data_IF_462669754102
#
_entry.id   IF_462669754102
#
_cell.length_a   1.000
_cell.length_b   1.000
_cell.length_c   1.000
_cell.angle_alpha   90.00
_cell.angle_beta   90.00
_cell.angle_gamma   90.00
#
_symmetry.space_group_name_H-M   'P 1'
#
loop_
_entity.id
_entity.type
_entity.pdbx_description
1 polymer ?
#
# COMPACT_ATOMS: atom_id res chain seq x y z
N UNK A 1 -0.33 25.48 4.19
CA UNK A 1 0.86 24.73 3.30
C UNK A 1 -0.28 24.69 1.67
N UNK A 2 0.75 24.88 0.53
CA UNK A 2 0.04 24.62 -0.86
C UNK A 2 0.23 23.66 -1.14
N UNK A 3 -0.86 22.87 -1.70
CA UNK A 3 -1.35 21.83 -1.99
C UNK A 3 -1.28 21.62 -3.79
N UNK A 4 -1.35 21.03 -4.82
CA UNK A 4 -1.84 20.55 -5.80
C UNK A 4 -2.92 19.10 -5.72
N UNK A 5 -3.88 19.56 -6.39
CA UNK A 5 -4.50 18.00 -6.37
C UNK A 5 -5.36 18.16 -8.22
N UNK A 6 -5.31 16.67 -8.56
CA UNK A 6 -5.73 16.71 -9.58
C UNK A 6 -6.09 15.16 -10.39
N UNK A 7 -6.61 15.02 -11.17
CA UNK A 7 -6.65 13.46 -12.44
C UNK A 7 -5.80 14.26 -13.88
N UNK A 8 -4.39 12.88 -13.60
CA UNK A 8 -4.12 12.36 -14.64
C UNK A 8 -4.34 12.15 -15.59
N UNK A 9 -3.98 11.90 -16.63
CA UNK A 9 -4.32 11.12 -18.10
C UNK A 9 -3.19 10.22 -18.27
N UNK A 10 -2.64 8.95 -17.96
CA UNK A 10 -1.42 8.53 -18.19
C UNK A 10 -1.68 7.33 -19.61
N UNK A 11 -0.61 7.51 -20.32
CA UNK A 11 -0.93 6.53 -21.56
C UNK A 11 -0.26 4.96 -20.86
N UNK A 12 -0.83 3.87 -21.54
CA UNK A 12 -0.38 2.62 -20.65
C UNK A 12 1.47 2.28 -21.05
N UNK A 13 1.51 2.61 -22.06
CA UNK A 13 3.06 2.96 -23.15
C UNK A 13 3.11 4.24 -23.58
N UNK A 14 4.30 4.70 -23.65
CA UNK A 14 4.22 5.88 -24.40
C UNK A 14 3.95 6.21 -25.61
N UNK A 15 3.29 4.96 -26.70
CA UNK A 15 2.55 4.98 -28.05
C UNK A 15 1.06 4.47 -27.67
N UNK A 16 0.73 4.66 -26.66
CA UNK A 16 -0.57 3.95 -26.22
C UNK A 16 -1.78 4.86 -26.70
N UNK A 17 -2.66 4.36 -26.93
CA UNK A 17 -3.93 5.28 -27.60
C UNK A 17 -4.85 5.04 -25.85
N UNK A 18 -4.83 4.15 -25.33
CA UNK A 18 -5.32 4.32 -24.24
C UNK A 18 -4.99 5.14 -23.02
N UNK A 19 -5.34 5.60 -22.49
CA UNK A 19 -5.14 5.83 -20.97
C UNK A 19 -5.81 5.84 -19.63
N UNK A 20 -5.21 5.69 -18.35
CA UNK A 20 -5.71 5.68 -17.40
C UNK A 20 -6.29 7.00 -16.64
N UNK A 21 -6.93 6.82 -15.86
CA UNK A 21 -7.27 7.98 -14.97
C UNK A 21 -7.01 7.83 -13.77
N UNK A 22 -5.40 8.78 -13.06
CA UNK A 22 -4.95 8.79 -12.04
C UNK A 22 -5.50 10.40 -11.21
N UNK A 23 -5.68 9.76 -9.80
CA UNK A 23 -6.35 10.98 -9.03
C UNK A 23 -4.91 11.08 -8.26
N UNK A 24 -4.16 12.47 -8.38
CA UNK A 24 -3.27 12.70 -7.89
C UNK A 24 -3.15 13.99 -6.53
N UNK A 25 -2.75 14.09 -5.60
CA UNK A 25 -2.33 14.71 -4.38
C UNK A 25 -0.91 15.20 -3.80
N UNK A 26 -0.28 16.23 -4.34
CA UNK A 26 0.91 16.48 -4.32
C UNK A 26 1.27 17.81 -3.28
N UNK A 27 2.51 17.70 -1.73
CA UNK A 27 2.73 19.16 -1.59
C UNK A 27 3.20 19.32 -2.01
N UNK A 28 3.77 21.40 -1.75
CA UNK A 28 4.80 21.89 -2.23
C UNK A 28 5.38 22.56 -0.93
N UNK A 29 6.23 23.13 -1.29
CA UNK A 29 7.41 23.71 0.08
C UNK A 29 6.53 25.56 -0.89
N UNK A 30 5.97 25.63 0.85
CA UNK A 30 5.44 27.29 0.55
C UNK A 30 6.54 28.14 0.38
N UNK A 31 7.76 28.00 0.23
CA UNK A 31 9.12 28.90 0.05
C UNK A 31 9.55 28.82 -1.26
N UNK A 32 9.64 27.53 -1.52
CA UNK A 32 10.60 27.59 -3.02
C UNK A 32 9.66 26.97 -4.20
N UNK A 33 8.23 26.50 -3.74
CA UNK A 33 7.24 26.25 -4.54
C UNK A 33 7.63 25.06 -5.48
N UNK A 34 8.09 24.32 -4.53
CA UNK A 34 9.07 22.92 -5.25
C UNK A 34 8.17 21.60 -4.77
N UNK A 35 8.38 20.99 -5.20
CA UNK A 35 7.62 19.05 -4.28
C UNK A 35 8.44 19.38 -3.24
N UNK A 36 7.76 18.88 -2.15
CA UNK A 36 8.20 18.25 -1.00
C UNK A 36 8.06 16.75 -0.82
N UNK A 37 9.55 16.95 0.27
CA UNK A 37 9.83 15.35 0.24
C UNK A 37 8.52 14.65 1.46
N UNK A 38 7.54 13.57 0.66
CA UNK A 38 6.34 13.33 1.56
C UNK A 38 6.75 12.40 2.89
N UNK A 39 5.95 12.15 3.90
CA UNK A 39 6.78 11.79 4.92
C UNK A 39 6.21 9.78 5.05
N UNK A 40 5.17 9.67 3.77
CA UNK A 40 4.96 8.66 3.12
C UNK A 40 4.44 8.86 1.77
N UNK A 41 4.22 7.85 0.59
CA UNK A 41 3.52 7.69 -0.15
C UNK A 41 2.47 6.97 -0.45
N UNK A 42 1.56 6.84 -0.64
CA UNK A 42 -0.04 6.30 -1.12
C UNK A 42 -0.47 6.13 -2.40
N UNK A 43 -0.78 4.56 -2.66
CA UNK A 43 -1.19 3.92 -3.89
C UNK A 43 -2.70 3.48 -3.30
N UNK A 44 -3.74 3.90 -4.23
CA UNK A 44 -5.14 3.04 -3.99
C UNK A 44 -5.93 2.53 -5.22
N UNK A 45 -5.94 1.27 -5.46
CA UNK A 45 -6.26 0.34 -6.08
C UNK A 45 -7.81 0.12 -6.19
N UNK A 46 -8.60 1.24 -6.68
CA UNK A 46 -10.20 0.99 -6.26
C UNK A 46 -10.79 -0.30 -7.55
N UNK A 47 -11.38 -1.01 -7.64
CA UNK A 47 -11.65 -2.49 -7.95
C UNK A 47 -13.56 -2.36 -8.90
N UNK A 48 -14.20 -1.09 -8.13
CA UNK A 48 -15.40 -0.69 -8.24
C UNK A 48 -15.74 0.62 -8.62
N UNK A 49 -16.13 0.74 -10.09
CA UNK A 49 -16.60 2.08 -10.16
C UNK A 49 -18.11 2.13 -11.02
N UNK A 50 -18.89 2.67 -10.05
CA UNK A 50 -20.36 2.15 -10.57
C UNK A 50 -20.63 4.18 -10.82
N UNK A 51 -21.37 4.74 -11.66
CA UNK A 51 -21.85 6.05 -11.63
C UNK A 51 -23.31 5.86 -12.04
N UNK A 52 -23.87 6.80 -11.67
CA UNK A 52 -25.85 6.86 -11.87
C UNK A 52 -26.34 5.90 -11.17
N UNK A 53 -25.27 5.91 -9.75
CA UNK A 53 -26.21 5.10 -8.63
C UNK A 53 -27.24 5.59 -8.26
N UNK A 54 -27.17 6.98 -7.82
CA UNK A 54 -27.99 7.86 -7.38
C UNK A 54 -27.04 7.38 -5.17
N UNK A 55 -26.59 6.34 -5.28
CA UNK A 55 -25.96 6.50 -4.20
C UNK A 55 -25.20 7.54 -3.31
N UNK A 56 -25.11 8.40 -2.50
CA UNK A 56 -23.86 9.29 -2.29
C UNK A 56 -22.62 9.21 -2.14
N UNK A 57 -22.43 7.61 -1.45
CA UNK A 57 -21.19 7.28 -1.18
C UNK A 57 -20.88 6.62 -2.41
N UNK A 58 -21.37 5.83 -2.73
CA UNK A 58 -20.97 5.27 -4.22
C UNK A 58 -20.72 6.44 -5.33
N UNK A 59 -21.23 7.48 -5.87
CA UNK A 59 -20.94 8.45 -6.31
C UNK A 59 -19.95 9.24 -5.73
N UNK A 60 -19.48 9.51 -5.00
CA UNK A 60 -18.20 10.50 -4.05
C UNK A 60 -17.03 9.37 -4.28
N UNK A 61 -16.74 7.49 -4.15
CA UNK A 61 -16.11 7.00 -4.60
C UNK A 61 -15.70 6.82 -6.08
N UNK A 62 -16.55 6.93 -7.07
CA UNK A 62 -16.44 7.29 -8.15
C UNK A 62 -15.82 8.45 -8.47
N UNK A 63 -15.67 9.12 -8.03
CA UNK A 63 -14.48 10.32 -7.88
C UNK A 63 -13.56 10.63 -7.33
N UNK A 64 -12.28 10.50 -8.13
CA UNK A 64 -10.78 10.23 -7.93
C UNK A 64 -10.21 10.89 -7.14
N UNK A 65 -11.01 12.82 -7.09
CA UNK A 65 -10.56 13.27 -6.70
C UNK A 65 -11.05 13.35 -5.06
N UNK A 66 -12.33 13.17 -4.86
CA UNK A 66 -12.80 12.87 -3.79
C UNK A 66 -11.79 11.59 -3.00
N UNK A 67 -11.65 10.62 -3.67
CA UNK A 67 -11.04 9.56 -3.23
C UNK A 67 -9.41 9.82 -3.05
N UNK A 68 -8.29 10.59 -3.18
CA UNK A 68 -7.78 11.08 -2.84
C UNK A 68 -7.54 11.68 -1.28
N UNK A 69 -8.44 12.19 -1.24
CA UNK A 69 -8.35 13.63 0.19
C UNK A 69 -9.25 12.55 1.10
N UNK A 70 -9.89 11.05 0.58
CA UNK A 70 -10.21 10.41 1.87
C UNK A 70 -8.83 9.48 2.21
N UNK A 71 -8.46 8.93 0.73
CA UNK A 71 -7.20 8.44 1.32
C UNK A 71 -5.91 9.15 2.17
N UNK A 72 -5.59 10.40 2.00
CA UNK A 72 -5.34 11.63 2.77
C UNK A 72 -5.61 11.36 4.18
N UNK A 73 -6.87 11.63 4.03
CA UNK A 73 -7.16 11.42 5.79
C UNK A 73 -6.54 10.45 6.62
N UNK A 74 -6.54 9.58 5.69
CA UNK A 74 -6.44 7.93 6.87
C UNK A 74 -5.13 7.70 6.63
N UNK A 75 -4.04 8.68 5.63
CA UNK A 75 -2.86 8.50 5.83
C UNK A 75 -2.39 9.35 6.87
N UNK A 76 -2.97 10.62 7.35
CA UNK A 76 -2.27 11.68 7.96
C UNK A 76 -3.20 11.53 9.50
N UNK A 77 -3.94 10.74 9.60
CA UNK A 77 -4.47 10.28 10.94
C UNK A 77 -2.90 9.71 12.00
N UNK A 78 -2.15 9.01 11.16
CA UNK A 78 -0.71 8.57 11.84
C UNK A 78 -0.02 9.90 12.46
N UNK A 79 -0.26 11.21 12.28
CA UNK A 79 0.86 12.15 13.22
C UNK A 79 0.09 12.66 14.54
N UNK A 80 -0.99 11.85 15.25
CA UNK A 80 -0.92 12.47 16.53
C UNK A 80 -0.44 11.43 17.36
N UNK A 81 0.68 10.58 17.93
CA UNK A 81 1.35 10.42 18.65
C UNK A 81 2.89 10.20 18.13
N UNK A 82 3.77 11.47 18.19
CA UNK A 82 4.90 11.65 17.59
C UNK A 82 5.35 12.06 18.46
N UNK A 83 5.89 11.48 20.10
CA UNK A 83 6.23 12.21 21.28
C UNK A 83 7.50 13.02 20.98
N UNK A 84 7.78 14.24 21.49
CA UNK A 84 8.93 15.47 21.31
C UNK A 84 10.36 14.17 21.18
N UNK A 85 11.49 14.45 20.99
CA UNK A 85 12.50 14.32 21.11
C UNK A 85 13.68 13.36 20.69
N UNK A 86 13.69 12.77 19.66
CA UNK A 86 14.52 12.38 18.72
C UNK A 86 15.01 12.94 16.93
N UNK A 87 15.85 13.29 17.01
CA UNK A 87 15.84 13.59 15.72
C UNK A 87 15.69 12.23 14.70
N UNK A 88 14.40 12.35 13.87
CA UNK A 88 14.91 11.04 13.20
C UNK A 88 16.02 11.02 12.22
N UNK A 89 16.71 9.83 12.78
CA UNK A 89 18.06 9.58 11.96
C UNK A 89 17.56 9.14 10.63
N UNK A 90 17.46 10.01 9.68
CA UNK A 90 17.57 9.82 8.35
C UNK A 90 18.08 8.73 7.59
N UNK A 91 17.93 7.49 7.73
CA UNK A 91 18.99 6.20 7.28
C UNK A 91 17.82 5.94 6.06
N UNK A 92 16.61 6.36 5.66
CA UNK A 92 15.86 6.01 4.80
C UNK A 92 15.92 7.44 3.38
N UNK A 93 16.55 6.70 2.66
CA UNK A 93 16.31 7.93 1.12
C UNK A 93 15.77 7.86 0.63
N UNK A 94 14.64 7.34 0.98
CA UNK A 94 13.31 7.00 0.22
C UNK A 94 11.80 7.50 1.11
N UNK A 95 11.06 7.90 0.74
CA UNK A 95 9.93 7.51 1.82
C UNK A 95 9.12 6.07 1.92
N UNK A 96 8.31 6.31 2.92
CA UNK A 96 7.66 4.66 2.79
C UNK A 96 6.84 4.58 1.68
N UNK A 97 6.19 3.01 1.04
CA UNK A 97 4.83 3.25 0.45
C UNK A 97 3.85 2.64 0.97
N UNK A 98 2.64 3.07 1.48
CA UNK A 98 1.11 2.31 1.47
C UNK A 98 0.67 2.25 0.30
N UNK A 99 0.01 0.84 0.34
CA UNK A 99 -0.63 0.25 -0.52
C UNK A 99 -2.00 -0.43 -0.49
N UNK A 100 -3.35 0.29 -1.03
CA UNK A 100 -4.45 0.00 -0.66
C UNK A 100 -4.91 -1.23 -1.73
N UNK A 101 -5.80 -1.62 -1.91
CA UNK A 101 -6.45 -2.41 -2.46
C UNK A 101 -8.06 -2.57 -2.15
N UNK A 102 -9.16 -1.70 -2.86
CA UNK A 102 -10.44 -2.01 -2.69
C UNK A 102 -11.46 -2.41 -3.92
N UNK A 103 -12.37 -3.59 -2.76
CA UNK A 103 -13.22 -4.26 -3.78
C UNK A 103 -12.09 -5.65 -5.02
N UNK A 104 -12.35 -5.48 -6.16
CA UNK A 104 -11.93 -5.89 -6.94
C UNK A 104 -10.18 -5.22 -7.23
N UNK A 105 -9.76 -4.31 -6.58
CA UNK A 105 -8.55 -3.55 -6.24
C UNK A 105 -7.13 -5.03 -5.42
N UNK A 106 -8.35 -5.66 -4.45
CA UNK A 106 -7.65 -6.68 -4.01
C UNK A 106 -6.55 -7.27 -4.85
N UNK A 107 -7.37 -7.74 -6.53
CA UNK A 107 -6.75 -8.56 -7.26
C UNK A 107 -5.07 -7.83 -7.94
N UNK A 108 -4.57 -6.65 -7.97
CA UNK A 108 -3.93 -5.72 -8.01
C UNK A 108 -2.68 -6.12 -7.37
N UNK A 109 -3.22 -5.96 -5.86
CA UNK A 109 -2.73 -6.11 -4.53
C UNK A 109 -1.79 -7.27 -4.57
N UNK A 110 -2.81 -8.97 -4.75
CA UNK A 110 -1.96 -10.28 -4.82
C UNK A 110 -1.08 -10.34 -6.29
N UNK A 111 -1.18 -9.86 -7.23
CA UNK A 111 0.14 -9.70 -7.91
C UNK A 111 1.16 -8.87 -7.44
N UNK A 112 1.07 -7.73 -6.81
CA UNK A 112 2.01 -7.02 -6.27
C UNK A 112 2.77 -8.02 -5.15
N UNK A 113 2.15 -8.26 -3.93
CA UNK A 113 2.54 -9.38 -3.30
C UNK A 113 3.15 -10.85 -3.62
N UNK A 114 2.58 -10.94 -5.14
CA UNK A 114 3.42 -12.17 -5.65
C UNK A 114 4.57 -11.35 -6.10
N UNK A 115 5.11 -10.63 -7.03
CA UNK A 115 6.09 -9.85 -7.23
C UNK A 115 7.34 -9.56 -5.95
N UNK A 116 6.87 -8.45 -5.07
CA UNK A 116 7.66 -8.77 -3.85
C UNK A 116 8.06 -10.44 -3.19
N UNK A 117 7.36 -10.89 -3.11
CA UNK A 117 7.86 -12.23 -2.55
C UNK A 117 8.77 -12.73 -3.83
N UNK A 118 8.93 -12.52 -4.70
CA UNK A 118 9.53 -13.28 -5.55
C UNK A 118 10.60 -12.49 -6.33
N UNK A 119 10.85 -11.34 -5.67
CA UNK A 119 11.61 -10.24 -5.73
C UNK A 119 13.25 -10.48 -5.35
N UNK A 120 14.52 -10.44 -6.12
CA UNK A 120 15.61 -10.79 -5.16
C UNK A 120 15.74 -9.24 -4.02
N UNK A 121 16.45 -9.65 -2.87
CA UNK A 121 17.02 -8.68 -2.13
C UNK A 121 18.52 -8.21 -3.29
N UNK A 122 18.32 -7.08 -3.20
CA UNK A 122 19.80 -6.66 -4.13
C UNK A 122 20.58 -6.82 -3.08
N UNK A 123 21.69 -7.79 -2.93
CA UNK A 123 22.68 -8.11 -2.12
C UNK A 123 23.35 -6.92 -2.40
N UNK A 124 24.13 -5.90 -1.59
CA UNK A 124 25.21 -4.94 -1.37
C UNK A 124 26.68 -5.18 -1.45
N UNK A 125 26.73 -6.67 -1.83
CA UNK A 125 27.81 -7.00 -2.13
C UNK A 125 28.63 -6.46 -3.03
N UNK A 126 28.18 -6.20 -4.38
CA UNK A 126 28.44 -5.74 -5.48
C UNK A 126 28.60 -3.86 -5.17
N UNK A 127 28.95 -3.69 -4.22
CA UNK A 127 30.11 -2.12 -4.60
C UNK A 127 31.25 -2.78 -4.75
N UNK A 128 32.25 -1.60 -5.98
CA UNK A 128 33.05 -2.16 -6.33
C UNK A 128 34.12 -1.94 -5.31
N UNK A 129 34.68 -2.34 -4.57
CA UNK A 129 35.49 -2.24 -3.01
C UNK A 129 36.96 -3.14 -3.36
N UNK A 130 37.41 -2.65 -4.36
CA UNK A 130 38.93 -3.19 -4.50
C UNK A 130 39.92 -2.51 -5.35
N UNK A 131 40.24 -0.82 -4.39
CA UNK A 131 41.49 -0.42 -4.14
C UNK A 131 41.40 0.82 -5.15
N UNK A 132 41.28 1.95 -4.45
CA UNK A 132 41.81 3.10 -4.70
C UNK A 132 41.38 3.95 -3.14
N UNK A 133 42.72 4.66 -2.64
CA UNK A 133 43.59 5.49 -1.38
C UNK A 133 42.64 6.38 -0.93
N UNK A 134 42.03 6.14 -0.22
CA UNK A 134 41.11 7.65 1.23
C UNK A 134 41.33 8.28 0.44
N UNK A 135 40.76 9.55 -0.31
CA UNK A 135 40.51 10.97 -0.30
C UNK A 135 39.23 11.48 0.72
N UNK A 136 39.20 11.91 1.55
CA UNK A 136 38.10 12.18 1.94
C UNK A 136 37.47 13.56 1.87
N UNK A 137 36.61 13.24 0.81
CA UNK A 137 35.50 13.55 0.52
C UNK A 137 33.95 13.29 1.14
N UNK A 138 33.31 14.50 1.78
CA UNK A 138 32.12 14.27 2.62
C UNK A 138 31.57 13.47 1.64
N UNK A 139 31.10 12.86 2.20
CA UNK A 139 29.31 11.50 1.87
C UNK A 139 28.68 12.31 0.81
N UNK A 140 28.75 11.92 -0.45
CA UNK A 140 27.54 12.56 -1.58
C UNK A 140 26.83 12.77 -1.10
N UNK A 141 25.76 13.72 -1.54
CA UNK A 141 24.29 14.36 -1.28
C UNK A 141 23.54 13.03 -1.63
N UNK A 142 23.13 12.18 -0.78
CA UNK A 142 21.88 11.19 -1.42
C UNK A 142 20.79 11.75 -1.98
N UNK A 143 20.86 11.92 -2.70
CA UNK A 143 19.77 12.36 -3.27
C UNK A 143 18.09 11.78 -3.39
N UNK A 144 17.48 12.57 -2.10
CA UNK A 144 15.97 12.13 -1.58
C UNK A 144 15.27 12.31 -2.78
N UNK A 145 14.91 10.72 -3.35
CA UNK A 145 14.12 10.45 -4.09
C UNK A 145 12.42 10.44 -3.83
N UNK A 146 11.62 11.40 -4.39
CA UNK A 146 10.31 11.35 -3.78
C UNK A 146 9.44 10.31 -3.79
N UNK A 147 10.07 9.34 -5.25
CA UNK A 147 9.13 8.58 -6.25
C UNK A 147 10.35 7.05 -6.81
N UNK A 148 10.07 6.08 -6.07
CA UNK A 148 11.05 4.73 -6.47
C UNK A 148 11.27 4.92 -8.36
N UNK A 149 12.80 4.94 -8.21
CA UNK A 149 12.94 4.84 -9.66
C UNK A 149 13.36 3.51 -10.59
N UNK A 150 13.59 2.49 -9.62
CA UNK A 150 13.40 1.34 -10.05
C UNK A 150 12.29 0.41 -9.61
N UNK A 151 11.82 -0.44 -10.12
CA UNK A 151 11.10 -2.01 -9.51
C UNK A 151 11.10 -2.31 -8.02
N UNK A 152 12.75 -2.53 -7.86
CA UNK A 152 12.97 -3.12 -6.52
C UNK A 152 13.33 -1.89 -5.63
N UNK A 153 13.18 -0.92 -5.76
CA UNK A 153 13.30 0.62 -4.84
C UNK A 153 11.68 0.79 -4.48
N UNK A 154 10.70 0.37 -5.71
CA UNK A 154 9.69 0.41 -5.38
C UNK A 154 9.23 -0.43 -4.69
N UNK A 155 9.11 -1.80 -4.37
CA UNK A 155 9.02 -3.12 -3.60
C UNK A 155 9.64 -2.86 -2.28
N UNK A 156 10.84 -2.19 -2.52
CA UNK A 156 11.53 -2.56 -0.82
C UNK A 156 10.83 -0.69 -0.22
N UNK A 157 10.38 0.12 -0.81
CA UNK A 157 9.65 1.07 -0.35
C UNK A 157 8.34 0.98 0.44
N UNK A 158 7.70 -0.52 -0.47
CA UNK A 158 6.38 -0.80 0.43
C UNK A 158 6.49 -0.90 1.95
N UNK A 159 5.64 -0.80 2.55
CA UNK A 159 5.57 -0.82 4.13
C UNK A 159 4.82 -1.38 4.57
N UNK A 160 3.37 -0.87 4.23
CA UNK A 160 2.16 -1.68 4.79
C UNK A 160 1.18 -2.23 3.31
N UNK A 161 0.30 -3.18 3.21
CA UNK A 161 -0.36 -3.62 2.33
C UNK A 161 -1.67 -3.83 2.79
N UNK A 162 -2.61 -2.77 2.57
CA UNK A 162 -4.32 -2.77 2.88
C UNK A 162 -5.27 -3.75 2.07
N UNK A 163 -6.13 -4.51 2.52
CA UNK A 163 -6.94 -5.10 1.78
C UNK A 163 -7.55 -4.66 2.26
N UNK A 164 -9.15 -4.07 1.46
CA UNK A 164 -9.97 -3.53 1.99
C UNK A 164 -11.23 -3.59 1.43
N UNK A 165 -12.24 -4.60 2.14
CA UNK A 165 -13.38 -5.17 1.70
C UNK A 165 -13.40 -5.70 0.39
N UNK A 166 -12.23 -6.66 0.16
CA UNK A 166 -11.76 -6.84 -0.97
C UNK A 166 -12.26 -8.26 -1.16
N UNK A 167 -13.48 -8.05 -2.65
CA UNK A 167 -13.98 -9.16 -2.81
C UNK A 167 -14.24 -9.72 -4.64
N UNK A 168 -14.59 -10.63 -4.83
CA UNK A 168 -14.69 -11.32 -6.44
C UNK A 168 -15.96 -12.21 -6.13
N UNK A 169 -16.34 -12.06 -7.47
CA UNK A 169 -17.26 -13.27 -7.80
C UNK A 169 -16.93 -13.92 -8.33
N UNK A 170 -15.70 -14.89 -8.00
CA UNK A 170 -15.25 -16.12 -8.14
C UNK A 170 -14.09 -16.26 -7.26
N UNK A 171 -13.24 -17.44 -6.86
CA UNK A 171 -11.89 -17.62 -6.57
C UNK A 171 -10.75 -16.81 -6.65
N UNK A 172 -10.36 -16.03 -5.57
CA UNK A 172 -8.54 -15.47 -6.28
C UNK A 172 -9.07 -14.34 -5.57
N UNK A 173 -9.95 -13.53 -4.15
CA UNK A 173 -10.12 -12.77 -3.66
C UNK A 173 -8.54 -12.34 -2.84
N UNK A 174 -8.18 -13.29 -2.52
CA UNK A 174 -7.14 -13.46 -1.54
C UNK A 174 -6.12 -14.40 -2.31
N UNK A 175 -4.96 -14.58 -1.45
CA UNK A 175 -3.70 -15.50 -1.82
C UNK A 175 -3.66 -16.52 -1.23
N UNK A 176 -3.62 -17.59 -1.38
CA UNK A 176 -3.64 -18.46 -0.33
C UNK A 176 -2.18 -19.91 -0.61
N UNK A 177 -1.72 -19.16 -1.54
CA UNK A 177 -0.50 -19.70 -1.97
C UNK A 177 0.93 -19.23 -0.93
N UNK A 178 1.09 -20.78 -0.15
CA UNK A 178 2.02 -20.34 0.88
C UNK A 178 3.66 -19.77 0.20
N UNK A 179 3.91 -20.61 -0.48
CA UNK A 179 5.63 -20.19 -0.99
C UNK A 179 5.31 -18.67 -1.33
N UNK A 180 4.40 -18.01 -1.59
CA UNK A 180 4.58 -16.54 -1.96
C UNK A 180 5.21 -15.68 -0.27
N UNK A 181 4.15 -16.27 0.99
CA UNK A 181 4.43 -15.40 2.25
C UNK A 181 6.07 -16.24 2.71
N UNK A 182 6.16 -17.66 2.60
CA UNK A 182 7.20 -18.25 2.39
C UNK A 182 8.74 -17.16 2.19
N UNK A 183 8.38 -16.65 1.08
CA UNK A 183 9.37 -15.98 0.33
C UNK A 183 9.54 -15.01 0.36
N UNK A 184 8.47 -13.93 0.88
CA UNK A 184 8.30 -12.75 2.08
C UNK A 184 8.80 -13.09 3.08
N UNK A 185 9.08 -13.89 3.44
CA UNK A 185 9.90 -14.16 5.22
C UNK A 185 11.27 -14.18 4.98
N UNK A 186 11.73 -15.28 3.89
CA UNK A 186 13.26 -15.07 4.17
C UNK A 186 13.44 -14.30 3.27
N UNK A 187 12.72 -13.19 2.46
CA UNK A 187 13.53 -11.67 1.94
C UNK A 187 13.41 -10.80 3.05
N UNK A 188 12.71 -10.67 4.51
CA UNK A 188 12.73 -9.73 5.15
C UNK A 188 14.13 -10.16 5.81
N UNK A 189 14.97 -12.00 6.00
CA UNK A 189 15.25 -12.20 6.80
C UNK A 189 16.76 -11.73 6.32
N UNK A 190 16.66 -12.08 4.99
CA UNK A 190 17.88 -11.16 3.99
C UNK A 190 18.38 -9.99 4.21
N UNK A 191 17.57 -8.77 4.91
CA UNK A 191 17.87 -7.23 5.09
C UNK A 191 16.61 -6.71 4.28
N UNK A 192 15.44 -7.18 3.54
CA UNK A 192 14.92 -6.22 3.57
C UNK A 192 13.71 -5.41 4.31
N UNK A 193 13.24 -4.16 4.02
CA UNK A 193 12.66 -3.37 5.03
C UNK A 193 11.25 -4.03 5.60
N UNK A 194 11.20 -3.99 6.50
CA UNK A 194 9.42 -4.65 7.69
C UNK A 194 8.47 -4.27 6.82
N UNK A 195 7.66 -5.31 6.95
CA UNK A 195 5.90 -5.06 6.26
C UNK A 195 5.10 -5.72 7.09
N UNK A 196 3.92 -4.57 6.65
CA UNK A 196 2.51 -5.00 7.38
C UNK A 196 1.72 -5.40 6.30
N UNK A 197 1.16 -6.13 6.59
CA UNK A 197 -0.28 -6.82 6.18
C UNK A 197 -1.59 -6.00 6.89
N UNK A 198 -2.79 -5.43 6.45
CA UNK A 198 -3.58 -5.20 7.15
C UNK A 198 -5.09 -5.78 6.22
N UNK A 199 -6.11 -6.54 7.04
CA UNK A 199 -6.93 -7.20 6.23
C UNK A 199 -8.01 -6.47 6.69
N UNK A 200 -8.69 -5.37 5.77
CA UNK A 200 -9.87 -4.80 6.52
C UNK A 200 -11.38 -5.65 6.16
N UNK A 201 -12.51 -5.67 6.49
CA UNK A 201 -13.13 -6.63 5.85
C UNK A 201 -14.95 -5.81 6.74
N UNK A 202 -15.77 -5.99 6.04
CA UNK A 202 -17.39 -5.83 6.51
C UNK A 202 -18.04 -7.11 6.63
N UNK A 203 -18.80 -7.09 7.39
CA UNK A 203 -20.10 -8.51 7.23
C UNK A 203 -20.40 -8.57 5.60
N UNK A 204 -20.42 -7.52 4.59
CA UNK A 204 -20.76 -7.80 3.13
C UNK A 204 -19.72 -8.42 2.35
N UNK A 205 -18.55 -8.85 2.95
CA UNK A 205 -17.63 -9.38 2.41
C UNK A 205 -17.26 -10.70 2.88
N UNK A 206 -17.21 -10.90 4.23
CA UNK A 206 -16.62 -11.64 5.20
C UNK A 206 -17.65 -12.50 5.48
N UNK A 207 -19.07 -12.11 5.50
CA UNK A 207 -19.64 -12.86 5.76
C UNK A 207 -20.79 -13.18 4.61
N UNK A 208 -20.42 -13.37 3.47
CA UNK A 208 -21.68 -13.46 2.69
C UNK A 208 -21.39 -15.24 2.34
N UNK A 209 -22.72 -16.02 3.01
CA UNK A 209 -23.12 -17.22 2.57
C UNK A 209 -23.00 -17.39 0.92
N UNK A 210 -23.38 -16.85 -0.08
CA UNK A 210 -23.10 -17.28 -1.30
C UNK A 210 -21.43 -16.80 -1.77
N UNK A 211 -21.07 -16.69 -1.10
CA UNK A 211 -19.45 -16.29 -1.88
C UNK A 211 -18.36 -16.46 -0.62
N UNK A 212 -18.73 -17.66 0.40
CA UNK A 212 -17.54 -18.08 1.42
C UNK A 212 -16.34 -18.34 1.22
N UNK A 213 -15.69 -18.21 -0.23
CA UNK A 213 -15.01 -18.43 -0.87
C UNK A 213 -13.77 -17.36 -0.16
N UNK A 214 -14.87 -16.18 -0.36
CA UNK A 214 -13.80 -14.90 0.42
C UNK A 214 -13.29 -14.34 1.60
N UNK A 215 -14.36 -15.15 2.70
CA UNK A 215 -13.82 -15.80 4.03
C UNK A 215 -12.63 -16.84 4.25
N UNK A 216 -13.34 -17.88 3.08
CA UNK A 216 -12.03 -19.30 2.73
C UNK A 216 -10.87 -18.46 2.85
N UNK A 217 -10.34 -17.66 2.26
CA UNK A 217 -9.52 -17.19 1.34
C UNK A 217 -8.67 -16.04 2.17
N UNK A 218 -9.44 -15.30 2.74
CA UNK A 218 -8.74 -14.59 4.06
C UNK A 218 -8.67 -15.24 4.88
N UNK A 219 -9.10 -16.19 5.62
CA UNK A 219 -8.74 -16.85 6.58
C UNK A 219 -7.36 -17.99 6.53
N UNK A 220 -7.26 -18.20 5.16
CA UNK A 220 -6.28 -19.11 4.96
C UNK A 220 -4.98 -17.79 4.84
N UNK A 221 -4.93 -16.75 4.21
CA UNK A 221 -4.07 -15.90 3.90
C UNK A 221 -3.78 -15.45 5.08
N UNK A 222 -4.74 -15.03 6.30
CA UNK A 222 -4.40 -14.51 7.78
C UNK A 222 -3.59 -15.77 8.25
N UNK A 223 -3.82 -16.95 8.44
CA UNK A 223 -2.99 -18.09 9.08
C UNK A 223 -1.73 -18.22 8.00
N UNK A 224 -1.63 -18.00 6.98
CA UNK A 224 -0.27 -18.12 6.45
C UNK A 224 0.94 -17.13 6.97
N UNK A 225 0.05 -15.52 6.81
CA UNK A 225 0.99 -14.45 7.14
C UNK A 225 1.31 -14.88 8.77
N UNK A 226 0.41 -15.19 9.67
CA UNK A 226 0.81 -15.64 10.58
C UNK A 226 1.91 -16.80 11.49
N UNK A 227 1.58 -17.59 10.04
CA UNK A 227 2.86 -18.55 10.70
C UNK A 227 4.20 -18.25 10.01
N UNK A 228 4.47 -17.35 8.74
CA UNK A 228 5.38 -16.82 8.23
C UNK A 228 6.09 -15.76 9.45
N UNK A 229 4.89 -14.96 10.08
CA UNK A 229 5.64 -13.47 11.05
C UNK A 229 6.61 -14.17 12.21
N UNK A 230 6.55 -15.14 12.66
CA UNK A 230 7.90 -15.61 13.71
C UNK A 230 9.30 -15.76 13.16
N UNK A 231 9.00 -16.18 11.73
CA UNK A 231 10.68 -16.97 10.58
C UNK A 231 11.24 -15.75 9.97
N UNK A 232 10.06 -13.79 10.16
CA UNK A 232 10.58 -13.33 9.57
C UNK A 232 11.76 -12.42 10.65
N UNK A 233 11.97 -12.37 11.78
CA UNK A 233 12.45 -11.81 12.96
C UNK A 233 11.91 -10.48 13.64
N UNK A 234 10.57 -11.05 13.28
CA UNK A 234 9.36 -9.94 13.61
C UNK A 234 9.17 -8.65 12.68
N UNK A 235 10.01 -8.58 11.69
CA UNK A 235 9.75 -7.64 10.68
C UNK A 235 8.47 -7.87 10.00
N UNK A 236 7.94 -9.36 9.94
CA UNK A 236 6.28 -9.06 9.05
C UNK A 236 5.41 -9.12 9.93
N UNK A 237 4.68 -8.41 10.18
CA UNK A 237 3.41 -7.92 10.73
C UNK A 237 2.28 -8.38 10.04
N UNK A 238 1.11 -8.89 10.80
CA UNK A 238 -0.41 -8.90 10.20
C UNK A 238 -1.23 -8.21 11.27
N UNK A 239 -2.40 -8.13 10.82
CA UNK A 239 -3.92 -7.34 11.52
C UNK A 239 -5.16 -7.64 10.54
N UNK A 240 -6.20 -7.99 11.16
CA UNK A 240 -7.54 -8.12 10.44
C UNK A 240 -8.10 -7.00 11.49
N UNK A 241 -8.86 -6.18 10.55
CA UNK A 241 -9.75 -5.59 11.09
C UNK A 241 -11.13 -5.61 10.51
N UNK A 242 -12.21 -6.11 11.84
CA UNK A 242 -13.50 -5.88 11.33
C UNK A 242 -14.72 -5.11 11.59
N UNK A 243 -15.08 -4.26 10.36
CA UNK A 243 -16.28 -3.11 10.53
C UNK A 243 -17.59 -3.43 10.63
N UNK A 244 -18.21 -2.50 11.25
CA UNK A 244 -19.51 -2.45 11.34
C UNK A 244 -20.20 -3.81 11.67
N UNK A 245 -19.33 -4.77 12.60
CA UNK A 245 -19.43 -6.27 12.71
C UNK A 245 -21.38 -6.62 13.77
N UNK A 246 -21.73 -5.45 14.24
CA UNK A 246 -23.37 -5.43 14.68
C UNK A 246 -23.97 -4.98 13.40
N UNK A 247 -23.73 -4.42 12.58
CA UNK A 247 -24.83 -4.05 11.78
C UNK A 247 -24.98 -5.24 10.64
N UNK A 248 -26.47 -5.13 10.09
CA UNK A 248 -26.91 -6.43 8.80
C UNK A 248 -25.80 -5.98 7.36
N UNK A 249 -25.31 -6.95 6.93
CA UNK A 249 -24.31 -6.88 5.57
C UNK A 249 -24.99 -5.99 4.60
N UNK A 250 -24.56 -5.40 4.15
CA UNK A 250 -25.49 -4.12 3.06
C UNK A 250 -24.42 -4.01 1.56
N UNK A 251 -24.74 -3.75 0.66
CA UNK A 251 -23.99 -2.46 -0.06
C UNK A 251 -23.39 -1.41 0.36
N UNK A 252 -23.76 -0.48 1.00
CA UNK A 252 -23.62 0.91 1.61
C UNK A 252 -22.00 0.59 2.21
N UNK A 253 -22.54 -0.57 3.41
CA UNK A 253 -21.22 -0.90 4.07
C UNK A 253 -19.29 -1.49 3.43
N UNK A 254 -20.28 -1.82 2.71
CA UNK A 254 -18.59 -1.99 1.93
C UNK A 254 -18.01 -0.98 0.98
N UNK A 255 -18.90 0.19 0.97
CA UNK A 255 -18.30 1.59 0.25
C UNK A 255 -17.87 2.52 1.70
N UNK A 256 -18.79 2.71 2.42
CA UNK A 256 -18.60 3.36 3.75
C UNK A 256 -17.38 3.14 4.55
N UNK A 257 -16.72 1.41 4.47
CA UNK A 257 -15.49 1.05 5.40
C UNK A 257 -14.54 2.10 4.38
N UNK A 258 -14.51 2.88 3.35
CA UNK A 258 -13.28 3.36 2.82
C UNK A 258 -12.89 4.76 3.82
N UNK A 259 -14.25 5.45 4.40
CA UNK A 259 -13.85 6.11 4.90
C UNK A 259 -14.03 5.88 6.89
N UNK A 260 -14.07 4.92 6.77
CA UNK A 260 -13.73 4.39 8.73
C UNK A 260 -12.45 3.53 8.58
N UNK A 261 -11.84 3.42 7.51
CA UNK A 261 -10.89 2.88 7.79
C UNK A 261 -9.79 3.60 8.52
N UNK A 262 -9.24 2.72 9.66
CA UNK A 262 -8.01 3.07 10.31
C UNK A 262 -6.84 2.04 10.10
N UNK A 263 -5.78 2.96 9.91
CA UNK A 263 -4.43 2.50 9.52
C UNK A 263 -3.72 3.23 10.12
N UNK A 264 -3.51 3.22 11.65
CA UNK A 264 -3.22 3.00 12.88
C UNK A 264 -2.23 2.18 12.91
#
# INVERSE_FOLDING_TARGET
>A
MERWSGVLRVPLHPNSRTFHRVGATLCLSPETRTLRVPIANAIFFCGDRVKGTGNPVIERLSDLQKLSEIVKKVISGKEVHTQSGCTPSFCFSQPKTFILGFSKGGTVLNQIVIELGFSDVESNANSPSAGQPIDRHPCGSEEIYIVPRTKEGLLNSISEIHYVDVGLNSAGAYLTNHDVFERISKRLMQGAPSLRFILHGTPRQWSDKRRDWIRSERDKMLNLLESEAPKSGGKLKVLARYYFADEPASMQMHFEIIESLDVS
#
